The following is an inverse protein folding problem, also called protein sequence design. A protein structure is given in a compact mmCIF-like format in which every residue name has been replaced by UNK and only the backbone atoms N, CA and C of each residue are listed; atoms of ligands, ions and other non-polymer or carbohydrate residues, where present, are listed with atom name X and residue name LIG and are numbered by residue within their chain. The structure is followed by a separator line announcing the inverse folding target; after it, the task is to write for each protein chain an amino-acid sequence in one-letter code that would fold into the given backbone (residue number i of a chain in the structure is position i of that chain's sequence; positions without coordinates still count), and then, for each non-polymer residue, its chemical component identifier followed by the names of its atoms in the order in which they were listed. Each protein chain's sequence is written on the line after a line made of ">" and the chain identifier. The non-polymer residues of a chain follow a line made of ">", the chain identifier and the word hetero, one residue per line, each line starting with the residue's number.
data_IF_256472357852
#
_entry.id   IF_256472357852
#
_cell.length_a   1.000
_cell.length_b   1.000
_cell.length_c   1.000
_cell.angle_alpha   90.00
_cell.angle_beta   90.00
_cell.angle_gamma   90.00
#
_symmetry.space_group_name_H-M   'P 1'
#
loop_
_entity.id
_entity.type
_entity.pdbx_description
1 polymer ?
#
# COMPACT_ATOMS: atom_id res chain seq x y z
N UNK A 1 -17.33 -23.38 6.50
CA UNK A 1 -15.83 -23.47 6.44
C UNK A 1 -14.97 -22.42 6.07
N UNK A 2 -14.60 -21.43 7.16
CA UNK A 2 -13.91 -19.91 6.43
C UNK A 2 -12.73 -20.64 5.52
N UNK A 3 -12.77 -20.16 4.34
CA UNK A 3 -11.15 -20.36 3.58
C UNK A 3 -10.27 -19.35 3.53
N UNK A 4 -9.19 -19.92 3.81
CA UNK A 4 -7.76 -19.27 3.55
C UNK A 4 -7.87 -18.43 1.99
N UNK A 5 -7.65 -17.05 1.84
CA UNK A 5 -7.51 -16.78 0.65
C UNK A 5 -6.84 -15.14 0.29
N UNK A 6 -6.36 -15.13 -1.04
CA UNK A 6 -4.60 -14.78 -1.18
C UNK A 6 -4.93 -13.74 -2.57
N UNK A 7 -5.11 -12.12 -2.13
CA UNK A 7 -5.28 -11.30 -3.35
C UNK A 7 -3.63 -10.91 -3.53
N UNK A 8 -3.17 -11.29 -4.91
CA UNK A 8 -1.87 -9.95 -4.87
C UNK A 8 -1.92 -9.09 -6.34
N UNK A 9 -1.60 -7.91 -5.87
CA UNK A 9 -1.75 -7.23 -6.75
C UNK A 9 -0.49 -6.69 -7.69
N UNK A 10 -0.87 -6.58 -8.46
CA UNK A 10 0.82 -6.30 -9.87
C UNK A 10 1.42 -4.98 -9.30
N UNK A 11 1.08 -3.99 -8.20
CA UNK A 11 1.84 -3.14 -7.83
C UNK A 11 2.75 -3.87 -6.96
N UNK A 12 2.62 -4.40 -6.09
CA UNK A 12 3.90 -5.31 -5.41
C UNK A 12 2.93 -5.35 -3.93
N UNK A 13 1.51 -5.13 -3.72
CA UNK A 13 1.21 -5.75 -2.16
C UNK A 13 0.25 -7.36 -2.25
N UNK A 14 0.68 -7.59 -1.26
CA UNK A 14 -0.09 -8.96 -1.12
C UNK A 14 -1.46 -8.86 0.38
N UNK A 15 -2.82 -9.26 -0.32
CA UNK A 15 -3.68 -9.45 1.09
C UNK A 15 -3.82 -10.93 1.51
N UNK A 16 -3.29 -11.19 2.42
CA UNK A 16 -3.54 -12.58 3.05
C UNK A 16 -5.59 -12.59 4.03
N UNK A 17 -5.78 -13.07 3.60
CA UNK A 17 -6.99 -13.80 4.76
C UNK A 17 -7.13 -14.76 5.15
N UNK A 18 -7.42 -14.87 6.79
CA UNK A 18 -7.31 -16.11 7.47
C UNK A 18 -6.02 -17.06 7.06
N UNK A 19 -4.93 -16.44 7.29
CA UNK A 19 -3.43 -16.75 7.86
C UNK A 19 -3.21 -16.78 8.87
N UNK A 20 -2.61 -17.68 9.06
CA UNK A 20 -1.21 -17.75 10.73
C UNK A 20 -0.14 -16.66 10.15
N UNK A 21 0.69 -16.13 11.04
CA UNK A 21 1.88 -15.53 10.40
C UNK A 21 2.81 -16.54 10.13
N UNK A 22 2.98 -17.93 10.19
CA UNK A 22 3.57 -18.87 9.83
C UNK A 22 3.32 -19.00 8.41
N UNK A 23 2.08 -19.14 8.45
CA UNK A 23 1.83 -19.57 7.02
C UNK A 23 1.82 -18.42 5.78
N UNK A 24 1.52 -16.93 6.41
CA UNK A 24 2.06 -16.02 5.48
C UNK A 24 3.44 -15.64 5.54
N UNK A 25 4.12 -15.95 6.64
CA UNK A 25 5.77 -15.80 5.85
C UNK A 25 5.95 -16.97 5.26
N UNK A 26 5.10 -18.10 5.13
CA UNK A 26 5.84 -19.21 3.80
C UNK A 26 5.12 -19.02 2.38
N UNK A 27 3.86 -18.55 2.64
CA UNK A 27 3.58 -17.87 1.49
C UNK A 27 4.37 -16.61 0.71
N UNK A 28 4.30 -15.88 1.38
CA UNK A 28 5.40 -14.57 1.08
C UNK A 28 6.49 -15.20 0.51
N UNK A 29 7.49 -16.25 0.73
CA UNK A 29 8.72 -16.62 0.69
C UNK A 29 8.63 -18.00 -0.78
N UNK A 30 7.45 -18.27 -0.54
CA UNK A 30 6.79 -18.82 -1.89
C UNK A 30 7.13 -17.88 -3.26
N UNK A 31 6.53 -16.60 -3.02
CA UNK A 31 5.79 -15.89 -4.33
C UNK A 31 7.42 -15.19 -4.11
N UNK A 32 7.90 -14.84 -3.57
CA UNK A 32 8.88 -13.88 -3.93
C UNK A 32 10.17 -14.56 -5.33
N UNK A 33 9.81 -15.81 -4.99
CA UNK A 33 11.04 -16.16 -6.42
C UNK A 33 9.92 -16.09 -7.71
N UNK A 34 8.89 -15.15 -7.88
CA UNK A 34 8.30 -14.60 -9.52
C UNK A 34 8.38 -13.07 -9.28
N UNK A 35 8.53 -12.68 -7.89
CA UNK A 35 8.43 -11.34 -8.42
C UNK A 35 9.99 -10.66 -9.03
N UNK A 36 9.43 -9.69 -10.23
CA UNK A 36 10.41 -9.02 -11.26
C UNK A 36 11.25 -8.38 -10.43
N UNK A 37 10.60 -7.47 -9.83
CA UNK A 37 10.76 -5.93 -8.76
C UNK A 37 11.92 -6.43 -7.68
N UNK A 38 12.59 -5.66 -7.22
CA UNK A 38 13.21 -5.80 -5.59
C UNK A 38 12.12 -5.95 -4.66
N UNK A 39 12.59 -7.02 -3.76
CA UNK A 39 12.43 -7.41 -2.72
C UNK A 39 12.40 -6.58 -1.92
N UNK A 40 11.42 -5.72 -0.89
CA UNK A 40 12.16 -4.83 -0.20
C UNK A 40 12.45 -5.84 1.42
N UNK A 41 13.59 -4.89 1.77
CA UNK A 41 14.41 -5.71 3.45
C UNK A 41 12.89 -5.59 4.49
N UNK A 42 12.91 -6.10 5.54
CA UNK A 42 11.92 -6.53 6.90
C UNK A 42 11.44 -4.87 6.91
N UNK A 43 12.75 -3.99 7.34
CA UNK A 43 12.37 -2.56 7.63
C UNK A 43 11.67 -1.75 6.77
N UNK A 44 11.25 -2.21 5.25
CA UNK A 44 11.01 -1.23 4.41
C UNK A 44 9.42 -1.70 4.10
N UNK A 45 9.24 -2.86 4.57
CA UNK A 45 8.00 -3.65 4.11
C UNK A 45 6.97 -3.18 5.51
N UNK A 46 5.31 -2.45 4.81
CA UNK A 46 4.67 -1.69 5.37
C UNK A 46 3.50 -3.29 5.77
N UNK A 47 3.10 -3.57 7.16
CA UNK A 47 2.13 -4.48 7.60
C UNK A 47 0.93 -4.14 7.87
N UNK A 48 -0.54 -3.92 7.64
CA UNK A 48 -1.78 -3.62 8.26
C UNK A 48 -2.17 -5.02 8.31
N UNK A 49 -2.35 -5.52 9.97
CA UNK A 49 -3.33 -6.32 10.64
C UNK A 49 -4.32 -5.84 10.95
N UNK A 50 -5.57 -6.82 10.51
CA UNK A 50 -6.89 -6.59 10.84
C UNK A 50 -7.65 -7.76 10.82
N UNK A 51 -8.74 -7.44 12.06
CA UNK A 51 -9.37 -8.46 12.69
C UNK A 51 -10.39 -8.34 11.63
N UNK A 52 -11.23 -9.72 11.70
CA UNK A 52 -12.79 -10.09 10.53
C UNK A 52 -13.26 -10.82 11.49
N UNK A 53 -14.72 -10.63 11.26
CA UNK A 53 -15.96 -11.28 11.53
C UNK A 53 -17.11 -11.22 11.08
N UNK A 54 -18.05 -12.56 10.72
CA UNK A 54 -19.22 -12.38 10.08
C UNK A 54 -20.17 -12.12 10.73
N UNK A 55 -20.91 -11.42 10.51
CA UNK A 55 -22.01 -10.79 10.72
C UNK A 55 -23.65 -11.01 9.71
N UNK A 56 -23.56 -11.73 9.76
CA UNK A 56 -25.20 -12.73 8.74
C UNK A 56 -26.45 -12.07 9.23
N UNK A 57 -26.49 -11.82 10.42
CA UNK A 57 -28.02 -11.71 10.94
C UNK A 57 -28.09 -9.90 11.84
N UNK A 58 -26.96 -9.80 12.19
CA UNK A 58 -26.89 -8.10 12.57
C UNK A 58 -27.31 -6.89 11.93
N UNK A 59 -28.06 -5.62 12.09
CA UNK A 59 -28.38 -4.61 11.49
C UNK A 59 -26.97 -3.95 10.91
N UNK A 60 -25.92 -4.07 10.65
CA UNK A 60 -24.93 -3.28 10.77
C UNK A 60 -24.47 -3.75 9.19
N UNK A 61 -24.59 -2.74 8.37
CA UNK A 61 -23.54 -2.52 6.93
C UNK A 61 -22.30 -3.20 7.17
N UNK A 62 -21.58 -3.71 6.48
CA UNK A 62 -20.25 -3.95 6.55
C UNK A 62 -19.41 -2.75 6.81
N UNK A 63 -18.50 -2.37 7.75
CA UNK A 63 -17.92 -1.73 7.83
C UNK A 63 -16.31 -1.94 8.25
N UNK A 64 -15.65 -1.16 8.12
CA UNK A 64 -13.99 -1.05 8.86
C UNK A 64 -14.00 -0.52 9.97
N UNK A 65 -14.06 -0.64 11.17
CA UNK A 65 -13.93 0.32 12.46
C UNK A 65 -12.83 0.17 13.57
N UNK A 66 -11.91 0.47 14.02
CA UNK A 66 -10.64 -0.07 15.05
C UNK A 66 -10.09 -1.55 14.24
N UNK A 67 -9.84 -1.47 13.38
CA UNK A 67 -9.08 -2.88 12.61
C UNK A 67 -10.06 -3.90 12.15
N UNK A 68 -11.41 -3.91 12.59
CA UNK A 68 -12.29 -4.82 12.86
C UNK A 68 -13.21 -4.77 11.28
N UNK A 69 -13.37 -5.78 10.35
CA UNK A 69 -13.40 -5.99 9.46
C UNK A 69 -14.84 -6.60 9.37
N UNK A 70 -16.21 -6.02 9.20
CA UNK A 70 -17.26 -6.87 9.51
C UNK A 70 -18.26 -6.99 8.00
N UNK A 71 -17.86 -8.28 7.61
CA UNK A 71 -18.33 -9.33 6.22
C UNK A 71 -19.89 -9.63 6.41
N UNK A 72 -20.88 -9.43 6.03
CA UNK A 72 -22.14 -10.35 5.30
C UNK A 72 -22.41 -11.31 4.88
N UNK A 73 -21.21 -11.91 3.96
CA UNK A 73 -21.19 -12.98 3.11
C UNK A 73 -19.53 -13.87 3.07
N UNK A 74 -19.85 -14.57 2.70
CA UNK A 74 -18.12 -15.15 2.52
C UNK A 74 -17.83 -14.77 0.75
N UNK A 75 -18.43 -13.94 0.04
CA UNK A 75 -18.14 -13.70 -1.62
C UNK A 75 -16.98 -13.19 -1.26
N UNK A 76 -16.15 -13.93 -2.74
CA UNK A 76 -14.78 -13.54 -2.80
C UNK A 76 -15.06 -11.97 -3.31
N UNK A 77 -15.39 -11.38 -3.93
CA UNK A 77 -15.53 -10.59 -4.51
C UNK A 77 -15.49 -9.09 -3.49
N UNK A 78 -16.58 -9.14 -2.43
CA UNK A 78 -16.68 -8.23 -0.74
C UNK A 78 -15.18 -8.37 -0.58
N UNK A 79 -14.22 -9.83 -0.06
CA UNK A 79 -13.05 -9.49 0.22
C UNK A 79 -12.15 -8.84 -0.50
N UNK A 80 -12.30 -9.41 -2.01
CA UNK A 80 -11.39 -8.82 -3.24
C UNK A 80 -11.21 -7.10 -3.23
N UNK A 81 -12.87 -6.37 -3.00
CA UNK A 81 -13.21 -5.04 -2.94
C UNK A 81 -12.44 -4.19 -1.72
N UNK A 82 -12.64 -4.92 -0.40
CA UNK A 82 -11.84 -4.81 0.99
C UNK A 82 -10.37 -4.76 0.25
N UNK A 83 -10.01 -5.68 -0.14
CA UNK A 83 -7.98 -5.86 0.12
C UNK A 83 -7.62 -4.71 -0.96
N UNK A 84 -8.24 -4.56 -2.00
CA UNK A 84 -7.99 -3.40 -3.22
C UNK A 84 -7.76 -2.09 -2.21
N UNK A 85 -8.67 -1.79 -1.23
CA UNK A 85 -8.61 -0.63 -0.44
C UNK A 85 -7.52 -0.79 0.36
N UNK A 86 -7.42 -1.76 0.76
CA UNK A 86 -6.44 -2.07 1.98
C UNK A 86 -4.69 -2.35 1.32
N UNK A 87 -5.01 -2.29 0.09
CA UNK A 87 -3.68 -2.50 -0.60
C UNK A 87 -3.38 -0.83 -1.30
N UNK A 88 -4.23 -0.53 -1.18
CA UNK A 88 -3.83 0.85 -1.43
C UNK A 88 -3.32 1.66 -0.39
N UNK A 89 -4.42 1.21 0.86
CA UNK A 89 -3.70 2.38 2.19
C UNK A 89 -2.14 2.09 2.62
N UNK A 90 -1.76 0.42 2.36
CA UNK A 90 -0.38 0.08 2.53
C UNK A 90 0.77 0.77 1.34
N UNK A 91 0.03 1.03 -0.13
CA UNK A 91 1.14 1.06 -0.77
C UNK A 91 1.38 2.67 -0.44
N UNK A 92 0.30 3.65 -0.31
CA UNK A 92 -0.18 4.80 0.14
C UNK A 92 1.09 5.25 0.78
N UNK A 93 0.75 4.79 2.67
CA UNK A 93 1.77 4.77 3.51
C UNK A 93 3.13 4.75 3.45
N UNK A 94 3.54 3.37 2.46
CA UNK A 94 4.73 3.30 2.10
C UNK A 94 5.13 4.52 1.41
N UNK A 95 4.93 4.70 0.38
CA UNK A 95 5.51 5.74 -0.07
C UNK A 95 5.39 7.35 0.24
N UNK A 96 4.23 7.73 0.81
CA UNK A 96 4.43 8.86 1.91
C UNK A 96 5.57 8.71 2.90
N UNK A 97 5.94 7.72 3.58
CA UNK A 97 7.22 7.51 3.73
C UNK A 97 8.36 7.87 3.60
N UNK A 98 8.55 6.82 2.52
CA UNK A 98 9.88 7.07 1.15
C UNK A 98 10.01 8.72 0.57
N UNK A 99 8.51 9.37 0.53
CA UNK A 99 8.41 10.59 0.08
C UNK A 99 9.41 11.55 1.21
N UNK A 100 8.50 11.43 2.69
CA UNK A 100 8.88 12.32 3.99
C UNK A 100 10.56 11.99 4.15
N UNK A 101 11.26 10.79 3.96
CA UNK A 101 12.80 10.82 3.96
C UNK A 101 12.97 11.27 2.97
N UNK A 102 12.92 11.10 1.51
CA UNK A 102 13.70 12.12 0.24
C UNK A 102 13.67 13.31 0.56
N UNK A 103 12.80 14.04 1.12
CA UNK A 103 12.33 15.42 1.21
C UNK A 103 13.09 16.00 1.94
N UNK A 104 13.51 15.41 3.37
CA UNK A 104 14.21 15.69 4.29
C UNK A 104 15.23 15.80 4.42
N UNK A 105 15.98 14.59 3.75
CA UNK A 105 17.39 14.33 3.27
C UNK A 105 17.43 15.59 2.11
N UNK A 106 16.84 15.98 1.15
CA UNK A 106 17.10 17.25 0.35
C UNK A 106 16.88 18.31 0.70
N UNK A 107 16.20 18.79 2.10
CA UNK A 107 15.91 20.03 2.24
C UNK A 107 17.62 21.06 3.09
N UNK A 108 18.28 20.44 3.03
CA UNK A 108 19.34 21.34 3.31
C UNK A 108 20.10 21.89 2.01
N UNK A 109 19.84 21.05 1.20
CA UNK A 109 20.22 22.03 0.16
C UNK A 109 19.76 23.22 -0.03
N UNK A 110 18.45 23.75 -0.45
CA UNK A 110 17.82 25.14 -0.60
C UNK A 110 18.47 25.66 0.42
N UNK A 111 18.36 25.87 1.79
CA UNK A 111 18.67 25.95 2.99
C UNK A 111 20.12 26.72 3.08
N UNK A 112 21.26 25.90 2.52
CA UNK A 112 22.54 26.48 1.91
C UNK A 112 22.56 27.11 1.23
N UNK A 113 22.25 26.97 -0.05
CA UNK A 113 21.61 28.30 -1.19
C UNK A 113 21.38 29.26 -0.72
N UNK A 114 20.22 29.54 -0.12
CA UNK A 114 19.57 30.87 0.48
C UNK A 114 20.31 31.69 1.44
N UNK A 115 21.47 30.86 2.14
CA UNK A 115 22.46 31.29 3.71
C UNK A 115 23.11 31.88 3.04
N UNK A 116 24.25 30.83 1.99
CA UNK A 116 25.45 30.71 1.83
C UNK A 116 25.93 31.64 0.23
N UNK A 117 24.99 31.34 -0.47
CA UNK A 117 24.92 31.45 -2.05
C UNK A 117 25.30 30.79 -2.60
N UNK A 118 25.98 29.17 -2.00
CA UNK A 118 26.50 27.95 -2.44
C UNK A 118 26.23 27.17 -1.24
N UNK A 119 26.79 25.80 -2.01
CA UNK A 119 26.08 24.62 -1.47
C UNK A 119 27.14 23.90 -0.87
N UNK A 120 27.72 23.74 0.53
CA UNK A 120 29.20 23.03 0.53
C UNK A 120 28.95 21.74 1.05
N UNK A 121 28.81 21.21 0.01
CA UNK A 121 28.86 19.54 -0.50
C UNK A 121 29.52 19.22 -1.44
N UNK A 122 30.16 18.31 -1.69
CA UNK A 122 30.77 17.89 -2.60
C UNK A 122 29.68 17.52 -4.08
N UNK A 123 29.97 17.59 -5.06
CA UNK A 123 29.16 17.28 -5.66
C UNK A 123 28.41 16.20 -6.31
N UNK A 124 29.48 15.21 -5.80
CA UNK A 124 28.75 13.46 -5.94
C UNK A 124 27.91 13.57 -5.16
N UNK A 125 27.40 14.25 -4.19
CA UNK A 125 26.88 13.63 -3.09
C UNK A 125 25.26 14.78 -3.36
N UNK A 126 25.62 16.09 -4.11
CA UNK A 126 24.40 16.84 -4.64
C UNK A 126 23.93 15.70 -5.55
N UNK A 127 24.73 15.81 -6.28
CA UNK A 127 23.91 14.42 -7.45
C UNK A 127 23.35 13.12 -6.98
N UNK A 128 23.58 12.29 -5.93
CA UNK A 128 23.15 11.76 -5.50
C UNK A 128 21.74 12.31 -4.78
N UNK A 129 21.25 13.54 -4.04
CA UNK A 129 20.01 14.13 -3.84
C UNK A 129 19.49 14.00 -5.08
N UNK A 130 19.82 14.88 -5.83
CA UNK A 130 19.07 15.09 -7.60
C UNK A 130 18.41 13.97 -7.66
N UNK A 131 19.36 13.00 -7.69
CA UNK A 131 18.72 11.60 -7.96
C UNK A 131 17.76 11.26 -7.24
N UNK A 132 18.02 11.17 -6.19
CA UNK A 132 16.88 10.37 -5.73
C UNK A 132 15.21 11.43 -5.72
N UNK A 133 15.74 12.75 -5.78
CA UNK A 133 14.32 13.88 -5.87
C UNK A 133 13.92 13.46 -7.40
N UNK A 134 14.69 13.42 -8.31
CA UNK A 134 14.07 12.59 -9.59
C UNK A 134 13.73 11.26 -9.77
N UNK A 135 13.71 10.52 -8.70
CA UNK A 135 13.40 9.03 -8.37
C UNK A 135 11.63 9.33 -7.86
N UNK A 136 11.56 10.61 -6.73
CA UNK A 136 10.32 10.62 -5.92
C UNK A 136 9.67 11.09 -7.07
N UNK A 137 9.86 11.63 -8.25
CA UNK A 137 9.07 12.72 -8.79
C UNK A 137 8.09 11.51 -9.74
N UNK A 138 9.31 10.39 -10.26
CA UNK A 138 8.71 9.54 -10.98
C UNK A 138 7.59 8.61 -10.45
N UNK A 139 7.91 8.12 -9.59
CA UNK A 139 7.76 7.11 -8.26
C UNK A 139 5.79 8.01 -8.05
N UNK A 140 6.11 9.29 -8.09
CA UNK A 140 4.44 10.24 -7.58
C UNK A 140 3.41 10.31 -8.91
N UNK A 141 3.77 10.03 -10.17
CA UNK A 141 3.02 9.40 -11.07
C UNK A 141 3.13 8.07 -11.26
N UNK A 142 3.65 7.22 -10.98
CA UNK A 142 3.01 5.80 -11.35
C UNK A 142 2.12 5.32 -9.28
N UNK A 143 2.52 6.00 -8.56
CA UNK A 143 1.30 5.54 -7.36
C UNK A 143 -0.22 6.41 -7.87
N UNK A 144 0.53 7.50 -8.38
CA UNK A 144 -1.39 8.17 -9.04
C UNK A 144 -2.17 6.95 -9.87
N UNK A 145 -1.36 6.27 -10.56
CA UNK A 145 -2.43 5.52 -11.31
C UNK A 145 -2.69 4.15 -10.23
N UNK A 146 -2.49 3.86 -9.42
CA UNK A 146 -2.33 2.91 -9.00
C UNK A 146 -3.66 3.09 -7.86
N UNK A 147 -3.85 4.37 -7.49
CA UNK A 147 -5.25 4.92 -6.81
C UNK A 147 -6.38 5.55 -7.55
N UNK A 148 -6.31 4.87 -9.42
CA UNK A 148 -7.57 4.87 -9.84
C UNK A 148 -8.48 4.44 -9.55
N UNK A 149 -9.39 4.58 -9.71
CA UNK A 149 -10.35 3.49 -9.26
C UNK A 149 -10.39 1.96 -10.46
N UNK A 150 -10.77 0.65 -8.96
CA UNK A 150 -9.75 -0.30 -9.84
C UNK A 150 -10.88 -1.22 -10.89
N UNK A 151 -10.63 -1.46 -12.21
CA UNK A 151 -11.57 -1.69 -13.25
C UNK A 151 -12.58 -2.43 -12.94
N UNK A 152 -12.42 -3.54 -11.69
CA UNK A 152 -13.36 -4.56 -11.29
C UNK A 152 -14.73 -3.90 -11.00
N UNK A 153 -14.70 -2.61 -10.73
CA UNK A 153 -16.30 -1.35 -10.43
C UNK A 153 -16.93 -1.48 -11.72
N UNK A 154 -16.39 -1.47 -12.96
CA UNK A 154 -17.02 -1.38 -14.32
C UNK A 154 -17.95 -2.70 -14.54
N UNK A 155 -17.12 -3.44 -14.37
CA UNK A 155 -18.18 -5.18 -14.06
C UNK A 155 -18.93 -4.97 -12.95
N UNK A 156 -18.60 -4.60 -11.60
CA UNK A 156 -19.60 -4.75 -10.43
C UNK A 156 -19.76 -3.13 -10.04
N UNK A 157 -20.65 -2.46 -10.35
CA UNK A 157 -21.27 -1.41 -10.29
C UNK A 157 -21.31 -1.08 -8.89
N UNK A 158 -22.27 -2.86 -7.99
CA UNK A 158 -22.34 -2.47 -6.68
C UNK A 158 -21.72 -2.53 -5.81
N UNK A 159 -20.51 -2.78 -6.01
CA UNK A 159 -19.36 -2.91 -5.13
C UNK A 159 -18.24 -1.51 -4.82
N UNK A 160 -18.57 -0.14 -5.66
CA UNK A 160 -18.06 0.91 -5.80
C UNK A 160 -18.27 1.43 -4.80
N UNK A 161 -19.63 1.42 -3.98
CA UNK A 161 -20.32 1.88 -3.27
C UNK A 161 -19.39 1.44 -1.57
N UNK A 162 -19.20 0.44 -1.44
CA UNK A 162 -18.43 -0.30 -0.65
C UNK A 162 -16.61 0.26 -0.77
N UNK A 163 -16.54 0.25 -1.56
CA UNK A 163 -14.96 0.43 -1.84
C UNK A 163 -14.64 2.06 -1.47
N UNK A 164 -15.45 2.94 -1.95
CA UNK A 164 -15.42 3.76 -1.65
C UNK A 164 -15.70 4.17 0.09
N UNK A 165 -16.33 3.50 0.43
CA UNK A 165 -16.62 3.68 2.35
C UNK A 165 -15.36 3.27 2.73
N UNK A 166 -14.00 2.46 2.12
CA UNK A 166 -12.83 1.99 2.83
C UNK A 166 -12.01 2.99 2.35
N UNK A 167 -11.77 3.31 1.46
CA UNK A 167 -10.68 4.38 1.10
C UNK A 167 -10.98 5.84 1.82
N UNK A 168 -12.42 6.05 2.00
CA UNK A 168 -12.25 7.53 2.78
C UNK A 168 -12.29 7.04 4.66
#
# INVERSE_FOLDING_TARGET
>A
MIRSEVFIFDYGVTVLWNFSEVEELLYLRKIAGYATGAILSKEDVENEDFHYQYDLKGPYRPRIFNDMITLKSGNPLIKLTISHGLAQSAKLARFENVMEDTIDGATPLPRMMAKFGEVKMNRVDVMKIVGKLFKLRMDVNLVSNVLDTPELFWLEPELEGLYNAIRG
#
